data_IF_307659707585
#
_entry.id   IF_307659707585
#
_cell.length_a   1.000
_cell.length_b   1.000
_cell.length_c   1.000
_cell.angle_alpha   90.00
_cell.angle_beta   90.00
_cell.angle_gamma   90.00
#
_symmetry.space_group_name_H-M   'P 1'
#
loop_
_entity.id
_entity.type
_entity.pdbx_description
1 polymer ?
#
# COMPACT_ATOMS: atom_id res chain seq x y z
N UNK A 1 5.83 12.80 7.94
CA UNK A 1 6.88 12.73 7.00
C UNK A 1 6.95 12.90 5.82
N UNK A 2 8.30 13.09 5.25
CA UNK A 2 8.14 13.73 3.67
C UNK A 2 8.24 12.43 3.18
N UNK A 3 7.42 11.52 3.23
CA UNK A 3 7.28 10.11 2.77
C UNK A 3 6.68 10.44 1.28
N UNK A 4 7.53 10.77 0.25
CA UNK A 4 7.06 10.44 -1.72
C UNK A 4 6.89 8.64 -2.00
N UNK A 5 7.29 8.18 -1.22
CA UNK A 5 7.21 7.18 -1.83
C UNK A 5 7.50 5.71 -1.01
N UNK A 6 7.43 4.48 -0.78
CA UNK A 6 7.62 3.74 0.08
C UNK A 6 8.41 2.65 -0.89
N UNK A 7 10.09 2.44 -0.46
CA UNK A 7 10.59 1.45 -1.33
C UNK A 7 10.18 0.00 -1.15
N UNK A 8 10.13 -0.74 -2.51
CA UNK A 8 9.54 -2.17 -2.53
C UNK A 8 10.28 -2.92 -1.58
N UNK A 9 11.28 -2.41 -1.19
CA UNK A 9 11.88 -3.35 -0.11
C UNK A 9 11.39 -4.04 0.84
N UNK A 10 10.30 -2.96 1.40
CA UNK A 10 9.01 -3.32 2.78
C UNK A 10 8.96 -4.58 2.43
N UNK A 11 8.44 -5.09 0.69
CA UNK A 11 7.89 -6.19 0.79
C UNK A 11 9.00 -8.16 1.44
N UNK A 12 9.87 -7.27 1.75
CA UNK A 12 11.20 -8.30 2.37
C UNK A 12 11.25 -7.87 4.09
N UNK A 13 9.86 -7.68 4.54
CA UNK A 13 9.84 -7.25 5.95
C UNK A 13 8.68 -8.17 5.80
N UNK A 14 8.95 -9.65 5.96
CA UNK A 14 7.55 -10.77 6.36
C UNK A 14 7.38 -10.72 7.90
N UNK A 15 8.12 -10.19 8.79
CA UNK A 15 7.60 -10.04 10.12
C UNK A 15 6.74 -8.62 10.38
N UNK A 16 6.71 -7.82 9.45
CA UNK A 16 6.01 -6.67 10.04
C UNK A 16 4.30 -6.72 10.31
N UNK A 17 4.63 -6.68 11.17
CA UNK A 17 3.24 -7.00 11.96
C UNK A 17 1.97 -5.48 12.12
N UNK A 18 2.69 -4.07 12.28
CA UNK A 18 2.83 -3.09 12.12
C UNK A 18 3.05 -1.98 11.68
N UNK A 19 2.62 -1.42 10.77
CA UNK A 19 2.91 -0.30 9.57
C UNK A 19 2.41 0.87 10.18
N UNK A 20 2.68 2.08 10.45
CA UNK A 20 2.00 3.47 10.50
C UNK A 20 2.77 4.22 9.74
N UNK A 21 2.18 4.47 8.60
CA UNK A 21 2.56 5.97 7.61
C UNK A 21 1.38 7.23 7.80
N UNK A 22 0.85 7.20 8.29
CA UNK A 22 0.05 8.40 8.77
C UNK A 22 1.10 9.40 8.63
N UNK A 23 -0.09 11.21 8.38
CA UNK A 23 1.02 12.04 8.19
C UNK A 23 2.14 12.36 6.83
N UNK A 24 1.40 11.88 5.65
CA UNK A 24 2.69 11.82 4.75
C UNK A 24 1.82 12.38 3.86
N UNK A 25 1.55 13.54 3.74
CA UNK A 25 1.02 14.87 2.36
C UNK A 25 1.76 14.33 1.16
N UNK A 26 2.80 13.61 1.19
CA UNK A 26 3.34 13.55 -0.43
C UNK A 26 2.91 12.34 -0.43
N UNK A 27 2.72 10.97 -0.09
CA UNK A 27 2.63 9.64 -0.08
C UNK A 27 1.01 9.44 -1.02
N UNK A 28 1.58 9.28 -2.15
CA UNK A 28 0.25 9.34 -3.20
C UNK A 28 0.41 7.76 -3.92
N UNK A 29 1.64 6.60 -3.28
CA UNK A 29 1.07 5.97 -4.07
C UNK A 29 1.75 4.52 -2.75
N UNK A 30 1.16 3.50 -2.98
CA UNK A 30 2.21 2.72 -2.04
C UNK A 30 2.68 1.48 -3.06
N UNK A 31 3.95 1.07 -2.51
CA UNK A 31 4.60 -0.20 -3.47
C UNK A 31 3.66 -1.38 -3.32
N UNK A 32 3.35 -1.84 -4.44
CA UNK A 32 3.12 -3.65 -3.83
C UNK A 32 3.61 -4.79 -3.66
N UNK A 33 4.57 -4.31 -3.29
CA UNK A 33 5.42 -5.70 -2.57
C UNK A 33 5.25 -5.30 -1.16
N UNK A 34 4.37 -4.43 -0.63
CA UNK A 34 3.41 -4.23 0.71
C UNK A 34 2.30 -5.55 0.80
N UNK A 35 2.03 -5.91 -0.47
CA UNK A 35 1.46 -7.20 -0.55
C UNK A 35 2.20 -8.49 0.14
N UNK A 36 3.33 -8.25 0.10
CA UNK A 36 4.17 -9.60 0.19
C UNK A 36 4.76 -9.79 2.08
N UNK A 37 4.21 -8.65 2.66
CA UNK A 37 3.92 -8.39 4.73
C UNK A 37 3.06 -9.54 4.87
N UNK A 38 3.22 -10.56 4.68
CA UNK A 38 2.01 -11.63 5.30
C UNK A 38 1.26 -11.30 6.49
N UNK A 39 2.64 -11.28 7.48
CA UNK A 39 1.84 -11.07 8.58
C UNK A 39 1.55 -9.74 8.79
N UNK A 40 1.15 -8.53 8.18
CA UNK A 40 0.85 -7.30 8.53
C UNK A 40 -0.83 -7.58 9.02
N UNK A 41 -0.92 -7.09 10.36
CA UNK A 41 -2.01 -7.54 11.15
C UNK A 41 -2.42 -5.48 11.17
N UNK A 42 -1.85 -4.70 11.30
CA UNK A 42 -2.18 -3.46 11.79
C UNK A 42 -1.34 -2.47 10.82
N UNK A 43 -2.17 -1.50 9.98
CA UNK A 43 -1.79 -0.30 9.05
C UNK A 43 -2.70 0.89 9.19
N UNK A 44 -1.88 2.25 9.60
CA UNK A 44 -2.61 3.20 9.38
C UNK A 44 -1.89 4.17 8.59
N UNK A 45 -2.56 4.40 7.39
CA UNK A 45 -2.16 5.38 6.56
C UNK A 45 -3.29 6.56 5.87
N UNK A 46 -3.53 7.12 7.95
CA UNK A 46 -4.19 8.18 8.00
C UNK A 46 -3.86 9.51 6.92
N UNK A 47 -4.17 10.76 6.93
CA UNK A 47 -3.93 11.99 6.48
C UNK A 47 -2.26 11.33 4.98
N UNK A 48 -3.30 10.77 4.21
CA UNK A 48 -2.24 10.50 3.12
C UNK A 48 -3.17 10.71 1.69
N UNK A 49 -2.95 11.48 1.24
CA UNK A 49 -3.41 11.77 -0.38
C UNK A 49 -3.12 10.64 -1.35
N UNK A 50 -3.43 9.12 -1.46
CA UNK A 50 -3.49 7.75 -2.08
C UNK A 50 -4.10 7.95 -3.47
N UNK A 51 -3.61 8.62 -4.13
CA UNK A 51 -4.39 8.68 -4.76
C UNK A 51 -4.97 7.51 -6.26
N UNK A 52 -3.89 6.54 -6.09
CA UNK A 52 -4.15 5.15 -6.41
C UNK A 52 -5.10 4.59 -5.64
N UNK A 53 -5.19 4.31 -4.59
CA UNK A 53 -5.97 4.08 -3.60
C UNK A 53 -7.15 4.13 -3.23
N UNK A 54 -8.65 3.93 -3.58
CA UNK A 54 -9.84 3.88 -3.47
C UNK A 54 -10.08 4.42 -1.97
N UNK A 55 -10.51 5.26 -1.09
CA UNK A 55 -11.05 5.53 0.00
C UNK A 55 -11.68 4.38 0.73
N UNK A 56 -12.81 3.91 -0.25
CA UNK A 56 -12.86 2.11 0.60
C UNK A 56 -11.73 1.39 0.80
N UNK A 57 -11.36 1.38 0.07
CA UNK A 57 -9.73 0.58 0.40
C UNK A 57 -9.03 0.98 1.89
N UNK A 58 -9.08 2.25 1.98
CA UNK A 58 -7.92 2.57 3.12
C UNK A 58 -8.68 3.07 4.16
N UNK A 59 -10.44 2.80 4.15
CA UNK A 59 -11.07 2.36 5.50
C UNK A 59 -11.55 1.04 5.97
N UNK A 60 -11.54 0.12 4.84
CA UNK A 60 -11.75 -1.58 5.23
C UNK A 60 -10.33 -1.82 5.32
N UNK A 61 -9.46 -0.99 6.10
CA UNK A 61 -8.46 -1.50 6.67
C UNK A 61 -7.09 -2.20 6.09
N UNK A 62 -5.66 -2.77 6.63
CA UNK A 62 -4.75 -3.28 6.18
C UNK A 62 -5.30 -4.39 5.25
N UNK A 63 -5.84 -5.40 5.50
CA UNK A 63 -6.44 -6.51 5.06
C UNK A 63 -6.62 -5.99 3.17
N UNK A 64 -7.84 -4.87 3.63
CA UNK A 64 -8.43 -4.37 2.22
C UNK A 64 -6.95 -3.71 1.09
N UNK A 65 -6.25 -3.18 2.23
CA UNK A 65 -5.05 -2.45 0.93
C UNK A 65 -4.44 -3.49 0.39
N UNK A 66 -3.87 -4.52 1.26
CA UNK A 66 -2.58 -5.69 0.73
C UNK A 66 -3.99 -6.63 -0.12
N UNK A 67 -4.62 -6.62 -0.46
CA UNK A 67 -4.93 -7.08 -1.39
C UNK A 67 -5.69 -6.70 -2.08
N UNK A 68 -5.99 -5.28 -2.28
CA UNK A 68 -5.63 -4.16 -3.01
C UNK A 68 -4.43 -4.16 -3.96
N UNK A 69 -3.28 -3.77 -2.98
CA UNK A 69 -2.21 -3.88 -3.95
C UNK A 69 -2.18 -4.99 -4.50
N UNK A 70 -2.40 -6.58 -4.19
CA UNK A 70 -2.06 -7.88 -4.86
C UNK A 70 -2.71 -8.03 -5.79
N UNK A 71 -3.82 -7.08 -6.27
CA UNK A 71 -4.85 -7.10 -7.88
C UNK A 71 -4.27 -5.78 -8.18
N UNK A 72 -3.80 -5.14 -7.61
CA UNK A 72 -2.94 -3.97 -8.79
C UNK A 72 -1.88 -4.31 -9.29
N UNK A 73 -1.39 -4.98 -8.91
CA UNK A 73 -0.05 -5.77 -9.57
C UNK A 73 -0.25 -6.25 -10.51
N UNK A 74 -1.17 -7.31 -10.25
CA UNK A 74 -1.88 -8.35 -11.53
C UNK A 74 -2.44 -7.67 -12.32
N UNK A 75 -2.82 -6.51 -12.40
CA UNK A 75 -3.33 -5.87 -13.21
C UNK A 75 -2.73 -4.86 -14.25
N UNK A 76 -1.79 -4.22 -13.61
CA UNK A 76 -0.47 -3.65 -14.60
C UNK A 76 -0.53 -4.44 -15.40
N UNK A 77 -0.21 -5.62 -15.23
CA UNK A 77 0.75 -6.74 -16.72
C UNK A 77 -0.78 -6.80 -17.83
N UNK A 78 -1.61 -6.29 -17.38
CA UNK A 78 -3.14 -6.61 -18.30
C UNK A 78 -2.93 -5.44 -19.25
N UNK A 79 -2.49 -4.12 -18.97
CA UNK A 79 -2.63 -3.03 -19.90
C UNK A 79 -1.99 -3.39 -20.97
N UNK A 80 -2.81 -3.62 -22.59
CA UNK A 80 -2.16 -3.80 -23.72
C UNK A 80 -2.07 -2.26 -23.92
N UNK A 81 -0.95 -1.74 -24.05
CA UNK A 81 -0.49 -0.54 -24.95
C UNK A 81 -1.24 -0.20 -25.80
N UNK A 82 -2.34 1.43 -25.97
CA UNK A 82 -2.71 1.43 -26.63
C UNK A 82 -1.76 2.47 -27.64
#
# INVERSE_FOLDING_TARGET
NYLDSIPPGIGQLQNLESLYINDNPNLHKLPSELALCSNLQIMSIENCPLSDLPPDVTIGGPSMVIHWLKMESRLRFDRPYS
#
